data_IF_541662464038
#
_entry.id   IF_541662464038
#
_cell.length_a   1.000
_cell.length_b   1.000
_cell.length_c   1.000
_cell.angle_alpha   90.00
_cell.angle_beta   90.00
_cell.angle_gamma   90.00
#
_symmetry.space_group_name_H-M   'P 1'
#
loop_
_entity.id
_entity.type
_entity.pdbx_description
1 polymer ?
#
# COMPACT_ATOMS: atom_id res chain seq x y z
N UNK A 1 36.71 22.60 22.43
CA UNK A 1 36.22 23.60 21.54
C UNK A 1 35.38 23.01 20.74
N UNK A 2 35.96 21.98 20.16
CA UNK A 2 35.56 20.58 18.87
C UNK A 2 34.54 19.40 19.49
N UNK A 3 34.89 19.33 20.69
CA UNK A 3 33.80 18.37 21.07
C UNK A 3 32.43 18.54 21.40
N UNK A 4 32.20 20.45 21.86
CA UNK A 4 31.15 21.01 21.99
C UNK A 4 30.57 21.20 20.57
N UNK A 5 31.49 21.78 19.71
CA UNK A 5 30.83 21.58 18.14
C UNK A 5 30.54 20.27 17.70
N UNK A 6 31.10 18.95 18.16
CA UNK A 6 30.27 17.95 17.61
C UNK A 6 28.90 17.56 17.79
N UNK A 7 28.93 18.03 19.37
CA UNK A 7 27.52 17.66 20.10
C UNK A 7 26.55 18.15 19.57
N UNK A 8 26.46 20.19 19.36
CA UNK A 8 26.09 20.77 18.72
C UNK A 8 24.89 20.45 16.96
N UNK A 9 25.84 20.06 16.50
CA UNK A 9 25.81 18.86 14.89
C UNK A 9 25.06 18.00 15.08
N UNK A 10 25.15 16.85 16.56
CA UNK A 10 24.46 15.73 16.00
C UNK A 10 23.23 15.76 16.74
N UNK A 11 22.40 16.26 17.40
CA UNK A 11 21.64 17.18 17.73
C UNK A 11 20.34 17.19 16.76
N UNK A 12 20.53 18.34 15.77
CA UNK A 12 20.02 18.65 14.70
C UNK A 12 19.98 17.68 13.48
N UNK A 13 20.71 16.59 13.15
CA UNK A 13 21.07 15.72 12.45
C UNK A 13 20.23 14.43 13.08
N UNK A 14 19.88 14.08 14.07
CA UNK A 14 19.25 13.14 14.48
C UNK A 14 17.68 13.25 14.27
N UNK A 15 17.42 14.93 14.57
CA UNK A 15 15.82 15.30 13.79
C UNK A 15 15.32 15.18 13.00
N UNK A 16 16.70 15.81 12.03
CA UNK A 16 16.57 15.73 10.68
C UNK A 16 16.60 13.87 9.94
N UNK A 17 16.56 13.37 10.49
CA UNK A 17 17.01 11.88 9.98
C UNK A 17 16.07 10.89 10.70
N UNK A 18 14.99 11.80 11.78
CA UNK A 18 13.68 10.99 12.00
C UNK A 18 12.75 11.65 11.46
N UNK A 19 12.75 12.83 10.89
CA UNK A 19 11.78 12.83 10.07
C UNK A 19 11.74 12.72 8.88
N UNK A 20 12.67 12.45 8.06
CA UNK A 20 13.09 11.53 6.86
C UNK A 20 12.88 10.54 6.89
N UNK A 21 12.43 9.74 8.03
CA UNK A 21 11.68 8.35 8.17
C UNK A 21 10.38 7.68 8.43
N UNK A 22 9.92 9.16 9.05
CA UNK A 22 8.55 9.27 9.73
C UNK A 22 7.94 9.71 8.28
N UNK A 23 8.21 10.76 7.24
CA UNK A 23 8.22 10.98 6.23
C UNK A 23 7.90 9.96 4.97
N UNK A 24 9.10 9.06 4.87
CA UNK A 24 9.14 8.08 3.98
C UNK A 24 8.17 6.97 4.75
N UNK A 25 7.83 6.55 5.55
CA UNK A 25 6.78 5.91 6.37
C UNK A 25 5.42 6.16 5.79
N UNK A 26 4.84 7.54 5.89
CA UNK A 26 3.64 8.03 5.19
C UNK A 26 3.62 7.64 3.46
N UNK A 27 4.98 7.55 3.27
CA UNK A 27 5.18 7.67 1.59
C UNK A 27 4.97 6.39 1.17
N UNK A 28 5.13 5.22 1.86
CA UNK A 28 4.84 3.76 1.59
C UNK A 28 3.59 3.27 2.11
N UNK A 29 3.38 3.97 3.15
CA UNK A 29 2.06 3.61 3.61
C UNK A 29 0.42 3.76 2.78
N UNK A 30 1.06 5.04 2.32
CA UNK A 30 0.25 6.13 0.92
C UNK A 30 0.05 4.73 -0.52
N UNK A 31 1.26 4.40 -0.69
CA UNK A 31 1.21 3.58 -2.02
C UNK A 31 0.63 2.29 -1.12
N UNK A 32 1.39 1.22 -0.45
CA UNK A 32 0.21 0.64 0.20
C UNK A 32 -1.52 0.55 0.18
N UNK A 33 -1.84 1.53 0.50
CA UNK A 33 -3.05 1.96 0.49
C UNK A 33 -3.66 1.45 -0.96
N UNK A 34 -2.89 2.93 -2.04
CA UNK A 34 -3.48 2.53 -3.57
C UNK A 34 -2.83 1.36 -3.88
N UNK A 35 -2.12 0.38 -3.50
CA UNK A 35 -2.58 -1.41 -4.53
C UNK A 35 -2.89 -1.93 -3.77
N UNK A 36 -4.09 -1.40 -2.74
CA UNK A 36 -5.09 -2.06 -1.76
C UNK A 36 -4.66 -3.12 -1.35
N UNK A 37 -3.58 -3.02 -0.70
CA UNK A 37 -2.36 -4.05 0.75
C UNK A 37 -2.72 -3.44 1.80
N UNK A 38 -3.92 -2.21 2.45
CA UNK A 38 -4.16 -2.19 3.53
C UNK A 38 -5.25 -1.24 3.48
N UNK A 39 -6.26 -0.91 5.01
CA UNK A 39 -7.06 -0.29 4.67
C UNK A 39 -7.09 1.12 4.65
N UNK A 40 -8.05 1.74 4.07
CA UNK A 40 -8.01 3.45 3.74
C UNK A 40 -7.36 4.04 5.13
N UNK A 41 -6.45 4.70 5.13
CA UNK A 41 -5.85 5.44 6.03
C UNK A 41 -6.61 6.88 5.48
N UNK A 42 -6.88 7.93 6.67
CA UNK A 42 -7.00 8.96 6.50
C UNK A 42 -5.95 10.06 5.74
N UNK A 43 -5.29 10.31 4.77
CA UNK A 43 -4.30 11.36 3.93
C UNK A 43 -4.75 12.82 4.36
N UNK A 44 -3.38 13.03 4.91
CA UNK A 44 -4.05 15.33 4.98
C UNK A 44 -2.63 15.20 3.82
N UNK A 45 -3.28 16.08 2.68
CA UNK A 45 -2.08 16.64 1.77
C UNK A 45 -1.66 17.72 2.75
N UNK A 46 -0.32 18.20 3.19
CA UNK A 46 0.08 19.41 3.46
C UNK A 46 0.74 20.84 2.75
N UNK A 47 0.89 20.10 1.22
CA UNK A 47 0.62 21.07 0.20
C UNK A 47 -0.06 20.78 -0.91
N UNK A 48 -0.88 21.89 -1.63
CA UNK A 48 -1.59 21.24 -2.54
C UNK A 48 -1.09 21.19 -4.14
N UNK A 49 0.37 21.60 -3.90
CA UNK A 49 2.01 21.63 -4.94
C UNK A 49 2.43 20.25 -5.02
N UNK A 50 2.59 19.84 -3.91
CA UNK A 50 3.99 18.83 -3.90
C UNK A 50 3.18 17.58 -3.10
N UNK A 51 3.18 16.41 -4.15
CA UNK A 51 2.54 15.17 -3.70
C UNK A 51 3.21 14.53 -2.65
N UNK A 52 4.41 15.02 -2.37
CA UNK A 52 4.92 13.81 -1.02
C UNK A 52 4.92 14.76 0.05
N UNK A 53 4.21 15.63 -0.17
CA UNK A 53 3.57 16.41 1.63
C UNK A 53 2.59 16.05 2.18
N UNK A 54 2.45 14.73 2.78
CA UNK A 54 1.35 14.50 3.08
C UNK A 54 1.87 13.87 4.46
N UNK A 55 0.44 14.01 4.94
CA UNK A 55 0.24 13.85 6.62
C UNK A 55 -0.18 12.40 7.38
N UNK A 56 -0.25 11.29 7.62
CA UNK A 56 -1.17 10.14 7.78
C UNK A 56 -1.10 10.35 9.39
N UNK A 57 -2.11 10.84 10.64
CA UNK A 57 -2.15 11.15 11.84
C UNK A 57 -2.08 9.81 12.27
N UNK A 58 -2.92 8.96 11.80
CA UNK A 58 -3.06 7.23 12.46
C UNK A 58 -1.55 6.79 12.65
N UNK A 59 -1.11 6.85 11.64
CA UNK A 59 0.46 6.28 10.72
C UNK A 59 1.41 7.05 12.05
N UNK A 60 1.66 8.25 12.12
CA UNK A 60 2.53 8.93 13.04
C UNK A 60 1.88 8.71 14.72
N UNK A 61 0.84 8.46 15.05
CA UNK A 61 0.39 7.68 16.06
C UNK A 61 1.10 6.43 16.54
N UNK A 62 0.55 5.45 15.84
CA UNK A 62 1.54 3.82 15.67
C UNK A 62 2.65 3.97 15.91
N UNK A 63 3.72 4.88 15.05
CA UNK A 63 5.19 4.99 14.80
C UNK A 63 5.40 5.53 16.36
N UNK A 64 4.70 6.78 16.90
CA UNK A 64 4.90 7.18 18.56
C UNK A 64 5.06 6.08 19.35
N UNK A 65 3.88 5.35 19.18
CA UNK A 65 3.78 4.04 19.93
C UNK A 65 4.76 3.11 19.83
N UNK A 66 5.22 2.81 18.85
CA UNK A 66 6.21 1.44 18.46
C UNK A 66 7.51 2.16 19.11
N UNK A 67 8.32 3.18 19.23
CA UNK A 67 9.19 3.73 19.19
C UNK A 67 9.31 4.04 20.88
N UNK A 68 8.13 4.61 21.32
CA UNK A 68 8.19 4.57 22.97
C UNK A 68 8.25 2.95 23.57
N UNK A 69 7.99 2.21 22.97
CA UNK A 69 7.80 0.57 23.13
C UNK A 69 9.16 0.10 23.28
N UNK A 70 9.61 0.28 22.30
CA UNK A 70 11.41 0.31 21.35
C UNK A 70 12.32 0.77 22.84
N UNK A 71 12.38 1.81 22.77
CA UNK A 71 13.14 2.62 23.72
C UNK A 71 12.73 2.27 25.21
N UNK A 72 11.62 1.72 25.53
CA UNK A 72 11.70 1.21 26.95
C UNK A 72 11.88 0.19 27.16
N UNK A 73 11.48 -0.91 26.01
CA UNK A 73 12.17 -1.93 26.00
C UNK A 73 13.66 -2.75 25.67
N UNK A 74 14.15 -1.99 24.73
CA UNK A 74 15.60 -2.03 25.00
C UNK A 74 16.58 -1.46 25.95
N UNK A 75 16.13 -0.18 26.04
CA UNK A 75 16.89 0.99 27.06
C UNK A 75 18.19 1.13 26.98
N UNK A 76 18.98 0.06 26.12
CA UNK A 76 20.36 -0.01 25.63
C UNK A 76 20.28 0.75 24.15
N UNK A 77 21.12 1.33 23.77
CA UNK A 77 21.31 1.50 22.24
C UNK A 77 21.72 0.51 21.36
N UNK A 78 22.91 0.26 21.85
CA UNK A 78 23.46 -1.32 21.48
C UNK A 78 22.51 -2.38 21.00
N UNK A 79 21.92 -2.40 22.01
CA UNK A 79 20.35 -3.60 21.81
C UNK A 79 19.18 -3.22 20.98
N UNK A 80 19.34 -1.93 20.80
CA UNK A 80 18.64 -1.29 19.81
C UNK A 80 19.29 -1.55 18.31
N UNK A 81 20.69 -1.52 18.16
CA UNK A 81 20.79 -1.61 17.10
C UNK A 81 20.80 -2.70 16.56
N UNK A 82 21.13 -3.96 17.61
CA UNK A 82 20.82 -5.01 16.45
C UNK A 82 19.41 -5.53 16.23
N UNK A 83 18.96 -4.81 16.78
CA UNK A 83 17.38 -4.91 16.50
C UNK A 83 17.07 -4.25 15.09
N UNK A 84 17.41 -3.55 14.75
CA UNK A 84 17.08 -2.74 13.07
C UNK A 84 17.62 -3.39 11.82
N UNK A 85 19.20 -3.85 12.60
CA UNK A 85 19.61 -4.06 11.67
C UNK A 85 19.73 -5.26 10.56
N UNK A 86 18.65 -6.05 10.85
CA UNK A 86 18.18 -7.41 10.33
C UNK A 86 17.19 -6.76 9.38
N UNK A 87 16.37 -5.58 9.66
CA UNK A 87 15.63 -5.64 8.73
C UNK A 87 16.46 -4.44 7.90
N UNK A 88 17.04 -3.65 7.89
CA UNK A 88 17.94 -2.95 7.31
C UNK A 88 18.87 -4.01 6.14
N UNK A 89 19.58 -5.08 6.46
CA UNK A 89 20.26 -6.10 5.84
C UNK A 89 18.85 -6.65 5.07
N UNK A 90 18.10 -6.89 5.92
CA UNK A 90 17.00 -7.59 4.84
C UNK A 90 16.36 -6.71 3.47
N UNK A 91 16.26 -5.49 3.83
CA UNK A 91 15.99 -4.45 2.98
C UNK A 91 17.05 -4.35 1.77
N UNK A 92 18.06 -4.40 2.23
CA UNK A 92 19.39 -4.36 1.23
C UNK A 92 19.68 -5.61 -0.03
N UNK A 93 18.93 -6.85 0.57
CA UNK A 93 18.88 -7.73 0.17
C UNK A 93 17.64 -8.27 -0.67
N UNK A 94 16.84 -7.57 -0.57
CA UNK A 94 15.10 -7.43 -1.45
C UNK A 94 15.61 -6.50 -2.52
N UNK A 95 16.57 -4.84 -2.20
CA UNK A 95 16.36 -4.39 -3.19
C UNK A 95 17.83 -4.76 -4.33
N UNK A 96 18.66 -5.81 -3.71
CA UNK A 96 20.02 -6.14 -4.68
C UNK A 96 19.03 -7.45 -5.84
N UNK A 97 18.08 -7.95 -5.25
CA UNK A 97 17.09 -8.89 -6.04
C UNK A 97 16.16 -8.03 -7.11
N UNK A 98 15.48 -7.29 -6.55
CA UNK A 98 15.00 -6.09 -7.46
C UNK A 98 15.50 -5.43 -7.91
N UNK A 99 16.96 -4.88 -8.40
CA UNK A 99 17.73 -4.29 -8.99
C UNK A 99 17.77 -5.23 -10.49
N UNK A 100 18.17 -6.82 -10.05
CA UNK A 100 18.37 -7.67 -10.78
C UNK A 100 17.50 -7.76 -11.77
N UNK A 101 16.34 -7.54 -11.37
CA UNK A 101 14.96 -7.50 -12.12
C UNK A 101 14.63 -6.36 -13.13
N UNK A 102 14.94 -5.51 -12.55
CA UNK A 102 15.39 -3.74 -13.12
C UNK A 102 16.34 -3.78 -14.45
N UNK A 103 17.44 -4.09 -13.80
CA UNK A 103 18.68 -4.11 -14.85
C UNK A 103 17.91 -4.99 -16.17
N UNK A 104 17.44 -6.47 -15.92
CA UNK A 104 17.30 -7.26 -16.89
C UNK A 104 16.12 -6.79 -17.82
N UNK A 105 14.90 -6.83 -17.18
CA UNK A 105 13.32 -6.53 -17.82
C UNK A 105 13.23 -4.97 -17.76
N UNK A 106 13.59 -3.91 -17.62
CA UNK A 106 13.63 -2.50 -17.92
C UNK A 106 14.52 -2.35 -18.88
N UNK A 107 15.35 -2.04 -18.31
CA UNK A 107 17.02 -1.83 -18.47
C UNK A 107 17.37 -2.43 -19.55
N UNK A 108 17.25 -3.82 -19.56
CA UNK A 108 17.67 -4.79 -20.66
C UNK A 108 19.02 -4.87 -21.01
N UNK A 109 19.82 -4.77 -19.78
CA UNK A 109 21.16 -5.01 -19.85
C UNK A 109 21.24 -6.46 -20.09
N UNK A 110 22.92 -6.66 -20.60
CA UNK A 110 23.17 -8.03 -20.85
C UNK A 110 23.80 -8.64 -19.37
N UNK A 111 23.60 -10.00 -19.37
CA UNK A 111 24.33 -10.69 -18.54
C UNK A 111 25.57 -10.39 -17.78
N UNK A 112 26.62 -10.29 -18.71
CA UNK A 112 27.65 -9.98 -18.75
C UNK A 112 28.43 -8.97 -17.40
N UNK A 113 26.91 -7.98 -17.69
CA UNK A 113 27.41 -6.74 -16.91
C UNK A 113 26.51 -6.92 -16.04
N UNK A 114 25.53 -7.82 -15.96
CA UNK A 114 24.64 -7.39 -14.56
C UNK A 114 24.93 -8.64 -13.58
N UNK A 115 25.14 -10.02 -14.20
CA UNK A 115 26.09 -10.66 -12.79
C UNK A 115 27.03 -10.07 -11.89
N UNK A 116 28.48 -9.81 -12.75
CA UNK A 116 29.07 -8.99 -11.64
C UNK A 116 28.63 -7.82 -10.58
N UNK A 117 28.11 -7.12 -11.26
CA UNK A 117 27.21 -5.88 -10.36
C UNK A 117 26.56 -6.28 -9.18
N UNK A 118 25.44 -7.42 -9.35
CA UNK A 118 24.68 -8.32 -8.40
C UNK A 118 25.29 -8.92 -7.50
N UNK A 119 26.68 -9.85 -8.35
CA UNK A 119 27.25 -10.64 -7.29
C UNK A 119 28.32 -9.66 -6.24
N UNK A 120 28.88 -8.79 -7.08
CA UNK A 120 29.44 -7.74 -5.96
C UNK A 120 28.27 -7.41 -4.86
N UNK A 121 27.63 -6.77 -5.07
CA UNK A 121 26.03 -6.34 -3.84
C UNK A 121 25.91 -7.46 -3.14
N UNK A 122 25.52 -8.91 -3.48
CA UNK A 122 25.10 -9.77 -2.92
C UNK A 122 25.85 -10.39 -2.01
N UNK A 123 27.26 -10.18 -1.90
CA UNK A 123 28.41 -10.42 -0.95
C UNK A 123 28.70 -9.87 0.07
N UNK A 124 28.46 -8.42 -0.42
CA UNK A 124 28.31 -7.53 0.98
C UNK A 124 26.75 -7.72 1.68
N UNK A 125 25.45 -7.79 0.70
CA UNK A 125 24.27 -8.26 1.87
C UNK A 125 24.59 -9.37 2.14
N UNK A 126 25.08 -10.43 2.01
CA UNK A 126 25.28 -11.49 2.87
C UNK A 126 26.24 -11.50 3.93
N UNK A 127 27.15 -10.83 4.03
CA UNK A 127 28.12 -10.36 5.04
C UNK A 127 27.93 -9.91 5.52
N UNK A 128 26.14 -8.49 5.52
CA UNK A 128 25.91 -8.08 6.62
C UNK A 128 24.76 -9.21 7.04
N UNK A 129 24.47 -9.64 6.66
CA UNK A 129 22.89 -10.72 7.08
C UNK A 129 23.71 -11.47 7.84
N UNK A 130 24.45 -11.76 7.26
CA UNK A 130 25.50 -13.29 8.20
C UNK A 130 25.62 -12.33 9.62
N UNK A 131 26.12 -11.85 9.66
CA UNK A 131 26.88 -10.92 10.66
C UNK A 131 25.60 -10.39 11.79
N UNK A 132 24.57 -9.99 11.19
CA UNK A 132 23.17 -9.53 11.80
C UNK A 132 21.92 -10.25 12.21
N UNK A 133 22.43 -11.78 11.56
CA UNK A 133 21.96 -13.26 12.00
C UNK A 133 22.14 -13.60 12.91
N UNK A 134 23.16 -13.81 13.83
CA UNK A 134 23.70 -14.19 14.77
C UNK A 134 23.07 -13.75 16.20
N UNK A 135 22.94 -12.23 15.89
CA UNK A 135 22.42 -11.35 16.99
C UNK A 135 20.93 -11.27 16.70
N UNK A 136 20.32 -12.18 15.96
CA UNK A 136 18.65 -12.34 16.30
C UNK A 136 18.10 -12.53 17.26
N UNK A 137 18.65 -13.31 18.48
CA UNK A 137 18.38 -13.79 20.40
C UNK A 137 18.11 -12.35 20.50
N UNK A 138 19.36 -11.62 20.64
CA UNK A 138 19.75 -10.64 21.11
C UNK A 138 18.88 -9.36 20.74
N UNK A 139 17.66 -9.51 20.00
CA UNK A 139 17.00 -8.56 19.84
C UNK A 139 16.32 -8.24 18.44
N UNK A 140 17.75 -8.76 17.74
CA UNK A 140 16.83 -8.83 16.04
C UNK A 140 15.39 -9.13 15.80
N UNK A 141 15.23 -10.41 16.50
CA UNK A 141 13.58 -10.55 16.42
C UNK A 141 12.53 -10.12 16.63
N UNK A 142 12.84 -8.78 17.50
CA UNK A 142 11.93 -8.03 17.09
C UNK A 142 10.99 -7.08 15.67
N UNK A 143 12.33 -6.82 14.96
CA UNK A 143 12.37 -6.68 13.26
C UNK A 143 11.73 -7.51 12.72
N UNK A 144 11.82 -8.59 12.58
CA UNK A 144 10.82 -9.79 12.87
C UNK A 144 9.78 -10.26 12.35
N UNK A 145 9.56 -9.83 13.93
CA UNK A 145 8.53 -9.65 14.69
C UNK A 145 6.98 -8.58 13.79
N UNK A 146 7.80 -7.15 13.98
CA UNK A 146 7.14 -6.17 13.02
C UNK A 146 6.76 -6.67 11.84
N UNK A 147 7.51 -7.48 11.09
CA UNK A 147 7.53 -7.67 9.49
C UNK A 147 6.61 -8.83 9.42
N UNK A 148 6.64 -9.98 10.41
CA UNK A 148 5.19 -10.77 10.44
C UNK A 148 3.94 -10.04 10.41
N UNK A 149 4.01 -9.18 11.82
CA UNK A 149 2.61 -8.80 11.74
C UNK A 149 1.99 -7.80 11.05
N UNK A 150 2.76 -6.81 10.12
CA UNK A 150 2.82 -6.13 8.79
C UNK A 150 2.07 -7.11 7.97
N UNK A 151 3.22 -8.23 7.55
CA UNK A 151 2.36 -9.15 6.46
C UNK A 151 1.00 -9.74 7.10
N UNK A 152 1.40 -10.21 7.91
CA UNK A 152 -0.38 -11.01 8.52
C UNK A 152 -1.55 -9.74 8.38
N UNK A 153 -1.70 -8.80 8.49
CA UNK A 153 -2.27 -7.70 8.35
C UNK A 153 -2.60 -7.48 6.84
N UNK A 154 -1.70 -7.32 6.08
CA UNK A 154 -1.54 -7.06 4.67
C UNK A 154 -2.04 -8.56 3.87
N UNK A 155 -1.95 -9.82 4.46
CA UNK A 155 -2.09 -10.63 3.95
C UNK A 155 -3.65 -11.19 4.14
N UNK A 156 -3.99 -10.42 5.21
CA UNK A 156 -5.91 -10.85 5.96
C UNK A 156 -6.92 -9.43 5.12
N UNK A 157 -6.14 -8.40 4.97
CA UNK A 157 -6.97 -7.46 4.18
C UNK A 157 -7.17 -7.36 3.13
N UNK A 158 -5.94 -8.16 2.32
CA UNK A 158 -5.69 -8.72 1.00
C UNK A 158 -7.34 -9.92 0.81
N UNK A 159 -6.65 -10.76 1.59
CA UNK A 159 -7.71 -11.66 1.64
C UNK A 159 -9.18 -11.18 1.95
N UNK A 160 -9.46 -10.74 2.53
CA UNK A 160 -10.41 -10.26 3.31
C UNK A 160 -11.35 -9.34 2.19
N UNK A 161 -10.83 -8.49 1.64
CA UNK A 161 -11.06 -7.61 0.19
C UNK A 161 -11.81 -8.36 -0.67
N UNK A 162 -10.67 -9.14 -1.40
CA UNK A 162 -10.79 -10.34 -2.13
C UNK A 162 -12.35 -11.04 -2.18
N UNK A 163 -12.10 -11.36 -0.57
CA UNK A 163 -13.60 -12.25 -0.60
C UNK A 163 -15.07 -11.57 -0.17
N UNK A 164 -15.00 -9.96 0.15
CA UNK A 164 -15.88 -9.34 0.35
C UNK A 164 -16.36 -8.81 -1.08
N UNK A 165 -15.23 -8.89 -1.97
CA UNK A 165 -15.56 -8.39 -3.79
C UNK A 165 -16.19 -9.76 -4.50
N UNK A 166 -15.52 -10.73 -3.82
CA UNK A 166 -16.38 -12.72 -4.68
C UNK A 166 -17.64 -12.66 -3.89
N UNK A 167 -17.84 -12.11 -2.98
CA UNK A 167 -19.23 -12.81 -2.12
C UNK A 167 -20.48 -11.58 -2.65
N UNK A 168 -20.13 -9.95 -2.66
CA UNK A 168 -20.65 -9.53 -3.20
C UNK A 168 -21.15 -9.35 -4.45
N UNK A 169 -20.44 -9.63 -5.35
CA UNK A 169 -20.51 -10.53 -7.17
C UNK A 169 -21.29 -11.95 -6.80
N UNK A 170 -20.99 -12.27 -5.88
CA UNK A 170 -22.23 -13.78 -6.10
C UNK A 170 -23.63 -13.88 -5.42
N UNK A 171 -24.05 -12.51 -5.23
CA UNK A 171 -25.74 -11.96 -4.90
C UNK A 171 -25.81 -10.84 -5.87
N UNK A 172 -24.90 -10.67 -6.61
CA UNK A 172 -25.36 -9.69 -7.88
C UNK A 172 -25.70 -10.55 -9.31
N UNK A 173 -27.18 -9.95 -9.57
CA UNK A 173 -28.30 -10.70 -10.79
C UNK A 173 -26.72 -10.16 -12.14
N UNK A 174 -26.61 -10.75 -13.06
CA UNK A 174 -26.46 -10.32 -14.02
C UNK A 174 -27.29 -9.53 -15.29
N UNK A 175 -26.50 -8.37 -15.22
CA UNK A 175 -27.48 -7.29 -16.16
C UNK A 175 -28.28 -7.92 -17.49
N UNK A 176 -28.22 -9.32 -17.78
CA UNK A 176 -28.66 -9.91 -18.86
C UNK A 176 -29.41 -10.28 -18.00
N UNK A 177 -29.93 -11.30 -16.94
CA UNK A 177 -30.72 -11.56 -16.32
C UNK A 177 -31.56 -10.74 -16.03
N UNK A 178 -31.31 -9.74 -15.49
CA UNK A 178 -32.25 -8.77 -14.76
C UNK A 178 -33.26 -8.20 -16.12
N UNK A 179 -32.24 -7.53 -17.48
CA UNK A 179 -33.17 -7.12 -18.14
C UNK A 179 -34.13 -8.03 -18.78
N UNK A 180 -33.82 -10.08 -18.85
CA UNK A 180 -35.16 -10.63 -18.99
C UNK A 180 -36.18 -10.44 -18.09
N UNK A 181 -35.81 -10.88 -17.09
CA UNK A 181 -37.11 -10.20 -15.44
C UNK A 181 -37.62 -9.07 -15.86
N UNK A 182 -37.20 -8.03 -16.13
CA UNK A 182 -37.74 -6.89 -16.45
C UNK A 182 -38.82 -6.39 -17.54
N UNK A 183 -37.92 -7.70 -18.91
CA UNK A 183 -38.69 -8.08 -19.99
C UNK A 183 -40.19 -8.21 -19.76
N UNK A 184 -40.34 -9.51 -18.89
CA UNK A 184 -40.93 -10.47 -18.76
C UNK A 184 -42.63 -9.38 -18.17
N UNK A 185 -42.14 -8.53 -16.81
CA UNK A 185 -42.42 -8.16 -16.03
C UNK A 185 -41.90 -6.55 -15.89
N UNK A 186 -42.46 -5.17 -16.71
CA UNK A 186 -41.90 -4.24 -17.26
C UNK A 186 -42.56 -3.55 -15.46
N UNK A 187 -41.62 -2.57 -14.78
CA UNK A 187 -41.94 -1.56 -13.80
C UNK A 187 -42.18 -0.10 -14.54
N UNK A 188 -42.99 0.59 -13.84
CA UNK A 188 -43.31 1.86 -14.13
C UNK A 188 -42.20 2.60 -14.62
N UNK A 189 -42.41 3.10 -15.97
CA UNK A 189 -41.35 3.79 -16.52
C UNK A 189 -41.85 5.53 -15.56
N UNK A 190 -40.59 6.14 -15.45
CA UNK A 190 -40.95 7.88 -15.20
C UNK A 190 -39.58 8.40 -15.95
N UNK A 191 -40.41 9.71 -16.59
CA UNK A 191 -39.09 10.72 -17.22
C UNK A 191 -37.61 10.97 -16.52
N UNK A 192 -36.93 10.80 -17.25
CA UNK A 192 -35.78 11.37 -17.13
C UNK A 192 -34.49 10.32 -17.06
N UNK A 193 -33.26 10.43 -16.68
CA UNK A 193 -32.01 9.65 -17.17
C UNK A 193 -31.53 9.68 -15.83
N UNK A 194 -30.91 8.11 -15.17
CA UNK A 194 -30.56 7.54 -14.05
C UNK A 194 -29.14 7.09 -14.51
N UNK A 195 -28.20 7.65 -13.58
CA UNK A 195 -26.89 7.01 -13.55
C UNK A 195 -26.72 6.35 -12.12
N UNK A 196 -26.46 5.22 -12.70
CA UNK A 196 -25.87 3.78 -11.38
C UNK A 196 -24.62 3.53 -11.83
N UNK A 197 -23.62 4.21 -10.91
CA UNK A 197 -22.05 3.67 -10.65
C UNK A 197 -22.08 2.62 -10.31
N UNK A 198 -21.33 1.27 -10.85
CA UNK A 198 -20.67 0.44 -10.35
C UNK A 198 -19.03 0.14 -11.11
N UNK A 199 -18.84 -0.41 -10.15
CA UNK A 199 -17.09 -1.28 -10.25
C UNK A 199 -17.56 -2.24 -11.52
N UNK A 200 -18.25 -3.17 -11.52
CA UNK A 200 -18.44 -4.28 -12.21
C UNK A 200 -19.93 -4.08 -13.33
N UNK A 201 -19.66 -3.57 -14.65
CA UNK A 201 -20.24 -2.69 -15.83
C UNK A 201 -21.13 -4.49 -16.04
N UNK A 202 -20.57 -5.63 -15.81
CA UNK A 202 -21.64 -6.72 -16.60
C UNK A 202 -22.24 -7.27 -15.24
N UNK A 203 -22.69 -6.78 -14.10
CA UNK A 203 -23.57 -6.65 -13.11
C UNK A 203 -24.54 -5.76 -12.99
N UNK A 204 -26.06 -6.51 -11.95
CA UNK A 204 -26.32 -5.34 -12.19
C UNK A 204 -26.29 -4.17 -10.83
N UNK A 205 -26.19 -3.30 -10.89
CA UNK A 205 -25.76 -2.49 -9.80
C UNK A 205 -26.69 -2.44 -8.28
N UNK A 206 -26.01 -2.34 -7.05
CA UNK A 206 -27.23 -2.50 -5.76
C UNK A 206 -28.12 -1.79 -6.03
N UNK A 207 -27.53 -0.35 -6.25
CA UNK A 207 -28.19 0.66 -5.90
C UNK A 207 -29.69 0.71 -7.07
N UNK A 208 -29.56 0.12 -8.37
CA UNK A 208 -30.55 0.00 -9.12
C UNK A 208 -31.56 -0.74 -8.76
N UNK A 209 -30.86 -2.17 -8.21
CA UNK A 209 -32.03 -3.14 -7.15
C UNK A 209 -32.33 -2.90 -6.05
N UNK A 210 -31.89 -2.04 -5.37
CA UNK A 210 -32.32 -1.53 -4.07
C UNK A 210 -33.67 0.07 -4.86
N UNK A 211 -33.72 0.58 -5.89
CA UNK A 211 -34.17 0.79 -6.31
C UNK A 211 -35.77 0.60 -7.15
N UNK A 212 -35.22 -0.66 -7.74
CA UNK A 212 -36.57 -1.65 -8.25
C UNK A 212 -37.27 -2.33 -7.09
N UNK A 213 -36.86 -2.33 -6.04
CA UNK A 213 -37.13 -3.16 -4.94
C UNK A 213 -38.21 -2.28 -4.04
N UNK A 214 -37.69 -0.67 -3.97
CA UNK A 214 -38.19 -0.17 -2.90
C UNK A 214 -39.32 1.01 -3.62
N UNK A 215 -39.04 1.57 -5.12
CA UNK A 215 -39.70 2.73 -5.76
C UNK A 215 -40.84 1.80 -6.62
N UNK A 216 -40.10 0.39 -7.15
CA UNK A 216 -40.61 -0.13 -8.33
C UNK A 216 -40.97 0.37 -9.67
N UNK A 217 -39.71 1.33 -9.88
CA UNK A 217 -40.06 2.48 -10.93
C UNK A 217 -38.65 2.36 -11.72
N UNK A 218 -38.35 2.40 -13.04
CA UNK A 218 -37.37 2.95 -13.38
C UNK A 218 -37.23 4.05 -14.45
N UNK A 219 -36.34 4.29 -15.15
CA UNK A 219 -36.55 5.81 -15.85
C UNK A 219 -36.32 5.73 -17.42
N UNK A 220 -36.94 6.33 -18.17
CA UNK A 220 -36.54 6.08 -19.64
C UNK A 220 -35.27 5.64 -20.24
N UNK A 221 -34.32 6.49 -19.38
CA UNK A 221 -32.70 6.46 -19.69
C UNK A 221 -32.11 5.66 -18.34
N UNK A 222 -31.40 4.62 -18.28
CA UNK A 222 -30.14 3.80 -17.13
C UNK A 222 -29.41 3.93 -17.81
N UNK A 223 -28.19 4.54 -17.50
CA UNK A 223 -26.76 4.41 -17.86
C UNK A 223 -25.87 3.69 -16.76
N UNK A 224 -25.54 2.70 -16.79
CA UNK A 224 -24.77 2.04 -16.09
C UNK A 224 -23.72 2.79 -16.18
N UNK A 225 -22.51 2.88 -15.20
CA UNK A 225 -21.45 3.56 -15.39
C UNK A 225 -20.13 3.26 -15.00
N UNK A 226 -18.70 2.76 -15.08
CA UNK A 226 -18.08 2.22 -14.59
C UNK A 226 -16.74 3.28 -14.45
N UNK A 227 -16.09 3.98 -13.78
CA UNK A 227 -14.93 4.40 -13.65
C UNK A 227 -13.66 3.81 -13.58
N UNK A 228 -13.04 3.79 -14.26
CA UNK A 228 -11.69 3.10 -13.86
C UNK A 228 -10.70 4.11 -14.09
N UNK A 229 -9.57 4.14 -12.89
CA UNK A 229 -8.74 5.16 -12.94
C UNK A 229 -7.49 4.59 -13.87
N UNK A 230 -7.02 5.64 -14.61
CA UNK A 230 -5.61 5.01 -15.14
C UNK A 230 -4.25 5.85 -14.32
N UNK A 231 -3.18 4.90 -14.11
CA UNK A 231 -2.14 5.44 -13.47
C UNK A 231 -1.46 6.70 -14.29
N UNK A 232 -1.82 7.23 -15.53
CA UNK A 232 -1.48 8.54 -15.94
C UNK A 232 -2.51 9.78 -15.85
N UNK A 233 -1.95 10.63 -15.97
CA UNK A 233 -2.27 11.88 -15.93
C UNK A 233 -3.21 12.65 -17.05
N UNK A 234 -3.24 11.56 -18.08
CA UNK A 234 -3.97 11.74 -18.86
C UNK A 234 -4.03 10.24 -19.96
N UNK A 235 -5.37 10.08 -19.97
CA UNK A 235 -5.51 9.10 -21.15
C UNK A 235 -6.40 9.58 -22.36
N UNK A 236 -5.86 8.57 -23.37
CA UNK A 236 -6.12 9.45 -24.33
C UNK A 236 -7.71 9.10 -24.82
N UNK A 237 -8.74 9.75 -25.63
CA UNK A 237 -9.94 9.67 -25.76
C UNK A 237 -10.80 8.58 -26.21
N UNK A 238 -9.52 7.86 -26.50
CA UNK A 238 -10.70 6.23 -26.81
C UNK A 238 -10.13 5.28 -26.19
N UNK A 239 -9.50 4.87 -25.18
CA UNK A 239 -9.27 4.37 -23.87
C UNK A 239 -10.28 4.11 -22.11
#
# INVERSE_FOLDING_TARGET
>A
MAMRFGEAATTPSTVIASQAVISGAFSLTSQAVQLHMLPRFTIRHTSETQAGQIYLPRVNFLIAIGVMLLVVGFRESSALASAYGISVTGEMLVTTILLLFVMRRRWRWGLAVVLPLIFFFAVIDAGFLLTNAVKVLEGGWVSVGVACVMGLIMSTWITGTKYLFDKTRKSEISLEQLATKLAEKPPSLVLGTAIFLTSDPQSAPAAMMHSLKHYRVLHEQNIIMSVVTAEVPRVADRD
#
